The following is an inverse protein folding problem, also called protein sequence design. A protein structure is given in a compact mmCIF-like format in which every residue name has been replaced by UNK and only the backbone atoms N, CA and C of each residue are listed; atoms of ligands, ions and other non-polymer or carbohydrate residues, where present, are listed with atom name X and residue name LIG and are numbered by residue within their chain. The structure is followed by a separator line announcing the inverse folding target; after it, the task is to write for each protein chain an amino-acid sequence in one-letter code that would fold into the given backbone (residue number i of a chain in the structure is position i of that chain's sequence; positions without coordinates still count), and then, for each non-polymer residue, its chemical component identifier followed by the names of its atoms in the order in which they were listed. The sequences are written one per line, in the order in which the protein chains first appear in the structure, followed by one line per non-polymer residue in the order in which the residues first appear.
data_IF_763495909779
#
_entry.id   IF_763495909779
#
_cell.length_a   1.000
_cell.length_b   1.000
_cell.length_c   1.000
_cell.angle_alpha   90.00
_cell.angle_beta   90.00
_cell.angle_gamma   90.00
#
_symmetry.space_group_name_H-M   'P 1'
#
loop_
_entity.id
_entity.type
_entity.pdbx_description
1 polymer ?
#
# COMPACT_ATOMS: atom_id res chain seq x y z
N UNK A 1 -42.43 -4.49 2.15
CA UNK A 1 -41.23 -3.87 1.01
C UNK A 1 -41.29 -5.19 -0.35
N UNK A 2 -41.65 -4.42 -1.59
CA UNK A 2 -41.91 -5.79 -2.61
C UNK A 2 -40.51 -5.81 -3.25
N UNK A 3 -39.92 -7.00 -2.90
CA UNK A 3 -38.47 -6.60 -3.66
C UNK A 3 -38.39 -7.04 -5.02
N UNK A 4 -39.39 -7.59 -5.42
CA UNK A 4 -39.47 -7.38 -7.04
C UNK A 4 -39.31 -6.47 -8.28
N UNK A 5 -40.82 -5.70 -6.97
CA UNK A 5 -40.44 -4.12 -8.27
C UNK A 5 -39.79 -3.23 -7.91
N UNK A 6 -38.88 -3.09 -7.06
CA UNK A 6 -37.56 -2.20 -7.09
C UNK A 6 -36.83 -2.61 -7.57
N UNK A 7 -36.22 -3.74 -8.07
CA UNK A 7 -35.25 -4.78 -9.01
C UNK A 7 -36.27 -4.43 -10.74
N UNK A 8 -37.14 -4.72 -10.87
CA UNK A 8 -38.00 -3.96 -11.62
C UNK A 8 -37.70 -2.41 -12.14
N UNK A 9 -38.11 -2.05 -11.22
CA UNK A 9 -37.86 -0.28 -11.44
C UNK A 9 -36.64 0.06 -12.00
N UNK A 10 -35.54 -0.48 -11.22
CA UNK A 10 -34.21 -0.04 -11.40
C UNK A 10 -33.58 -0.46 -12.76
N UNK A 11 -34.17 -2.14 -13.41
CA UNK A 11 -33.93 -2.18 -14.95
C UNK A 11 -34.10 -1.65 -15.68
N UNK A 12 -35.13 -0.70 -15.84
CA UNK A 12 -35.98 -0.30 -16.29
C UNK A 12 -35.02 1.30 -16.76
N UNK A 13 -34.45 2.11 -15.46
CA UNK A 13 -34.09 2.79 -15.41
C UNK A 13 -32.76 2.94 -16.15
N UNK A 14 -31.99 1.70 -15.87
CA UNK A 14 -30.70 1.50 -16.53
C UNK A 14 -30.63 0.68 -17.98
N UNK A 15 -31.53 0.56 -18.55
CA UNK A 15 -32.10 0.01 -19.84
C UNK A 15 -30.92 -1.42 -20.66
N UNK A 16 -31.15 -2.10 -19.25
CA UNK A 16 -30.61 -3.41 -19.51
C UNK A 16 -31.41 -4.43 -20.21
N UNK A 17 -31.28 -5.56 -20.74
CA UNK A 17 -31.94 -6.48 -21.16
C UNK A 17 -31.04 -7.75 -21.58
N UNK A 18 -30.90 -8.90 -20.81
CA UNK A 18 -32.55 -9.08 -20.05
C UNK A 18 -32.97 -8.45 -18.70
N UNK A 19 -34.06 -8.02 -18.11
CA UNK A 19 -34.03 -7.60 -16.99
C UNK A 19 -33.23 -8.38 -15.55
N UNK A 20 -33.03 -7.57 -14.78
CA UNK A 20 -32.17 -7.79 -13.58
C UNK A 20 -33.23 -8.98 -12.96
N UNK A 21 -32.59 -9.87 -12.52
CA UNK A 21 -33.28 -10.94 -11.77
C UNK A 21 -32.69 -10.91 -10.47
N UNK A 22 -33.42 -11.17 -9.08
CA UNK A 22 -32.81 -11.26 -7.59
C UNK A 22 -31.85 -11.96 -7.88
N UNK A 23 -30.60 -12.06 -7.01
CA UNK A 23 -29.71 -12.84 -6.73
C UNK A 23 -30.30 -13.91 -5.88
N UNK A 24 -30.57 -14.89 -6.21
CA UNK A 24 -30.99 -16.40 -5.30
C UNK A 24 -29.53 -17.27 -5.10
N UNK A 25 -28.90 -17.17 -5.66
CA UNK A 25 -27.34 -18.12 -5.27
C UNK A 25 -26.95 -18.18 -3.82
N UNK A 26 -26.93 -19.05 -3.07
CA UNK A 26 -26.65 -19.31 -1.80
C UNK A 26 -25.69 -18.64 -1.36
N UNK A 27 -24.96 -18.34 -2.03
CA UNK A 27 -23.51 -17.80 -1.85
C UNK A 27 -23.55 -16.07 -1.98
N UNK A 28 -24.33 -15.65 -2.66
CA UNK A 28 -24.46 -14.45 -2.84
C UNK A 28 -24.38 -12.96 -1.83
N UNK A 29 -24.59 -13.66 -0.56
CA UNK A 29 -24.32 -12.33 0.27
C UNK A 29 -22.69 -12.47 0.69
N UNK A 30 -22.17 -13.24 0.89
CA UNK A 30 -20.96 -13.75 1.00
C UNK A 30 -19.98 -13.02 0.06
N UNK A 31 -20.31 -13.20 -1.21
CA UNK A 31 -19.64 -13.01 -2.37
C UNK A 31 -20.00 -11.07 -2.63
N UNK A 32 -20.69 -10.81 -2.08
CA UNK A 32 -21.00 -9.49 -1.62
C UNK A 32 -20.40 -8.45 -1.03
N UNK A 33 -20.01 -9.43 0.11
CA UNK A 33 -18.95 -9.34 1.30
C UNK A 33 -18.22 -9.06 0.86
N UNK A 34 -17.53 -10.10 -0.16
CA UNK A 34 -16.19 -10.27 -0.58
C UNK A 34 -16.10 -9.08 -1.66
N UNK A 35 -16.82 -8.31 -2.22
CA UNK A 35 -16.79 -7.75 -3.29
C UNK A 35 -16.70 -5.95 -2.25
N UNK A 36 -17.73 -5.50 -1.12
CA UNK A 36 -17.31 -4.81 -0.59
C UNK A 36 -16.00 -4.38 0.19
N UNK A 37 -15.51 -5.42 0.48
CA UNK A 37 -13.93 -5.78 1.15
C UNK A 37 -13.09 -5.46 0.10
N UNK A 38 -13.47 -5.63 -1.09
CA UNK A 38 -12.43 -5.14 -2.54
C UNK A 38 -11.68 -3.83 -2.16
N UNK A 39 -12.27 -3.03 -1.65
CA UNK A 39 -12.65 -1.49 -1.53
C UNK A 39 -11.47 -1.26 -0.30
N UNK A 40 -11.62 -1.84 0.75
CA UNK A 40 -11.17 -1.63 1.99
C UNK A 40 -9.83 -2.01 1.87
N UNK A 41 -8.79 -0.79 1.60
CA UNK A 41 -7.20 -1.13 1.90
C UNK A 41 -6.58 -1.56 3.09
N UNK A 42 -6.42 -2.66 3.51
CA UNK A 42 -5.55 -2.32 4.99
C UNK A 42 -4.18 -2.54 4.69
N UNK A 43 -3.58 -2.01 3.81
CA UNK A 43 -2.19 -2.18 3.09
C UNK A 43 -1.85 -0.80 2.37
N UNK A 44 -0.79 -0.36 2.96
CA UNK A 44 0.03 0.62 1.86
C UNK A 44 1.30 0.59 2.15
N UNK A 45 2.18 0.86 1.25
CA UNK A 45 3.39 1.34 0.72
C UNK A 45 3.57 2.84 0.13
N UNK A 46 4.30 3.38 0.91
CA UNK A 46 4.22 5.10 0.87
C UNK A 46 6.19 5.54 0.70
N UNK A 47 6.46 6.23 -0.46
CA UNK A 47 7.68 6.48 -0.21
C UNK A 47 7.96 7.40 0.49
N UNK A 48 9.61 7.73 1.24
CA UNK A 48 9.78 8.49 1.65
C UNK A 48 11.44 8.85 1.15
N UNK A 49 11.80 10.58 0.53
CA UNK A 49 12.73 10.40 0.03
C UNK A 49 13.45 11.80 0.48
N UNK A 50 14.66 11.60 0.74
CA UNK A 50 15.50 12.62 1.12
C UNK A 50 16.50 13.41 0.33
N UNK A 51 16.23 14.74 0.33
CA UNK A 51 16.81 14.79 -0.84
C UNK A 51 17.64 16.67 0.35
N UNK A 52 18.99 16.58 0.02
CA UNK A 52 19.77 17.64 0.32
C UNK A 52 19.91 18.96 -0.39
N UNK A 53 20.63 20.28 0.42
CA UNK A 53 20.56 21.42 -0.86
C UNK A 53 21.92 20.97 -1.92
N UNK A 54 21.55 21.10 -3.38
CA UNK A 54 22.18 21.37 -4.52
C UNK A 54 22.34 19.89 -5.15
N UNK A 55 21.31 18.84 -4.27
CA UNK A 55 20.93 17.74 -5.37
C UNK A 55 19.77 18.15 -6.02
N UNK A 56 19.63 17.89 -7.65
CA UNK A 56 18.92 18.05 -8.50
C UNK A 56 18.39 17.11 -9.32
N UNK A 57 19.06 15.89 -9.66
CA UNK A 57 19.04 14.66 -9.94
C UNK A 57 18.66 13.81 -9.16
N UNK A 58 17.96 12.67 -9.79
CA UNK A 58 17.22 11.45 -9.10
C UNK A 58 18.61 10.78 -8.65
N UNK A 59 19.80 10.29 -9.36
CA UNK A 59 20.65 9.76 -9.41
C UNK A 59 21.28 10.25 -7.43
N UNK A 60 21.81 11.62 -7.84
CA UNK A 60 21.81 12.41 -6.40
C UNK A 60 21.59 11.89 -5.34
N UNK A 61 19.74 12.42 -5.55
CA UNK A 61 18.88 12.19 -4.23
C UNK A 61 18.89 10.52 -3.97
N UNK A 62 18.89 9.52 -4.55
CA UNK A 62 18.92 8.15 -4.03
C UNK A 62 19.98 7.85 -4.25
N UNK A 63 21.23 8.39 -4.14
CA UNK A 63 22.77 8.24 -3.28
C UNK A 63 23.06 8.59 -1.94
N UNK A 64 21.86 9.12 -1.78
CA UNK A 64 21.69 9.65 0.00
C UNK A 64 21.54 8.02 0.38
N UNK A 65 23.24 8.10 1.42
CA UNK A 65 23.37 6.77 2.46
C UNK A 65 23.14 6.95 4.01
N UNK A 66 23.20 8.76 4.33
CA UNK A 66 22.98 9.56 5.03
C UNK A 66 21.71 10.46 5.43
N UNK A 67 21.23 10.75 6.74
CA UNK A 67 20.23 11.63 6.88
C UNK A 67 20.76 12.68 8.07
N UNK A 68 19.97 13.69 7.99
CA UNK A 68 19.93 15.01 8.82
C UNK A 68 18.68 14.04 10.24
N UNK A 69 19.60 14.45 11.37
CA UNK A 69 18.60 14.55 12.63
C UNK A 69 17.27 14.62 12.46
N UNK A 70 16.87 15.99 12.27
CA UNK A 70 15.49 16.35 11.94
C UNK A 70 14.87 15.03 11.11
N UNK A 71 15.22 14.62 10.25
CA UNK A 71 14.61 13.72 8.87
C UNK A 71 14.52 12.39 9.95
N UNK A 72 15.49 12.10 10.63
CA UNK A 72 15.76 10.91 11.49
C UNK A 72 14.26 11.09 12.73
N UNK A 73 14.03 11.98 13.35
CA UNK A 73 13.03 13.00 14.08
C UNK A 73 11.70 12.33 13.39
N UNK A 74 11.70 13.23 12.18
CA UNK A 74 10.44 12.91 11.35
C UNK A 74 9.91 11.24 11.16
N UNK A 75 11.14 10.59 10.94
CA UNK A 75 10.55 9.03 10.86
C UNK A 75 9.86 8.51 11.93
N UNK A 76 11.01 9.02 12.95
CA UNK A 76 10.23 8.30 14.29
C UNK A 76 8.65 9.14 14.76
N UNK A 77 7.74 10.11 13.95
CA UNK A 77 6.64 10.05 13.76
C UNK A 77 5.72 9.56 12.98
N UNK A 78 6.35 9.17 11.70
CA UNK A 78 5.60 8.28 11.05
C UNK A 78 5.71 6.54 11.23
N UNK A 79 6.78 6.72 12.10
CA UNK A 79 6.83 4.82 12.30
C UNK A 79 7.61 4.06 13.34
N UNK A 80 7.62 3.00 13.81
CA UNK A 80 8.61 2.16 13.89
C UNK A 80 9.79 2.08 13.08
N UNK A 81 11.13 2.21 13.62
CA UNK A 81 12.02 1.55 12.77
C UNK A 81 12.40 0.25 13.00
N UNK A 82 11.78 -0.68 12.06
CA UNK A 82 11.63 -2.18 12.25
C UNK A 82 13.18 -2.30 11.19
N UNK A 83 13.79 -3.95 12.09
CA UNK A 83 14.75 -4.64 11.14
C UNK A 83 13.79 -6.00 9.85
N UNK A 84 13.87 -5.68 8.79
CA UNK A 84 13.41 -6.24 7.57
C UNK A 84 13.55 -7.61 7.65
N UNK A 85 14.91 -8.46 7.97
CA UNK A 85 14.75 -9.77 8.68
C UNK A 85 14.36 -10.44 9.18
N UNK A 86 13.30 -11.36 9.08
CA UNK A 86 12.47 -11.94 9.91
C UNK A 86 11.21 -10.97 10.33
N UNK A 87 10.64 -10.13 9.75
CA UNK A 87 9.38 -8.83 9.92
C UNK A 87 8.46 -9.90 9.25
N UNK A 88 7.62 -10.19 9.98
CA UNK A 88 6.18 -11.39 9.53
C UNK A 88 5.08 -10.48 9.23
N UNK A 89 4.88 -9.33 9.15
CA UNK A 89 4.17 -8.35 8.65
C UNK A 89 4.36 -7.92 7.38
N UNK A 90 3.14 -7.42 7.03
CA UNK A 90 3.46 -6.26 5.68
C UNK A 90 4.64 -5.89 5.45
N UNK A 91 5.27 -6.44 4.29
CA UNK A 91 6.32 -6.12 3.85
C UNK A 91 6.69 -5.14 2.77
N UNK A 92 5.36 -4.63 2.27
CA UNK A 92 5.59 -3.68 0.85
C UNK A 92 6.42 -4.19 0.07
N UNK A 93 6.89 -5.35 -0.57
CA UNK A 93 7.29 -5.31 -1.53
C UNK A 93 9.10 -5.72 -1.24
N UNK A 94 9.08 -5.24 -0.06
CA UNK A 94 10.97 -5.37 0.47
C UNK A 94 11.10 -6.65 0.76
N UNK A 95 12.50 -7.33 0.98
CA UNK A 95 13.22 -8.63 1.35
C UNK A 95 13.04 -8.38 3.04
N UNK A 96 12.64 -9.38 3.18
CA UNK A 96 12.68 -9.95 4.44
C UNK A 96 13.59 -11.20 4.90
N UNK A 97 14.14 -11.73 4.08
CA UNK A 97 14.68 -12.77 4.05
C UNK A 97 16.57 -12.96 3.86
N UNK A 98 16.52 -11.95 2.86
CA UNK A 98 18.11 -12.02 2.89
C UNK A 98 19.11 -10.36 2.36
N UNK A 99 18.26 -9.59 2.94
CA UNK A 99 18.60 -8.43 3.19
C UNK A 99 18.91 -7.63 1.99
N UNK A 100 18.46 -7.92 0.89
CA UNK A 100 18.56 -7.11 -0.25
C UNK A 100 18.03 -6.26 -0.89
N UNK A 101 16.88 -5.53 0.00
CA UNK A 101 16.03 -4.73 -0.02
C UNK A 101 16.56 -3.13 1.48
N UNK A 102 17.70 -3.81 1.79
CA UNK A 102 18.28 -3.01 3.21
C UNK A 102 17.82 -3.49 3.87
N UNK A 103 18.71 -3.04 5.33
CA UNK A 103 18.87 -4.03 6.63
C UNK A 103 17.07 -3.78 7.13
N UNK A 104 16.86 -2.32 7.41
CA UNK A 104 15.66 -1.16 8.16
C UNK A 104 14.80 -0.79 7.06
N UNK A 105 13.75 -0.54 7.99
CA UNK A 105 12.40 -0.06 7.70
C UNK A 105 11.25 0.53 8.56
N UNK A 106 10.53 1.92 7.98
CA UNK A 106 10.04 2.64 8.99
C UNK A 106 8.75 1.68 8.56
N UNK A 107 7.75 1.40 9.85
CA UNK A 107 6.48 0.61 9.89
C UNK A 107 5.20 1.30 10.53
N UNK A 108 4.08 1.27 10.21
CA UNK A 108 3.40 1.24 11.17
C UNK A 108 2.20 0.70 10.99
N UNK A 109 1.45 0.44 12.28
CA UNK A 109 -0.35 0.04 11.85
C UNK A 109 -0.83 0.96 12.77
N UNK A 110 -1.83 2.08 11.82
CA UNK A 110 -2.86 3.02 12.04
C UNK A 110 -4.23 2.31 11.73
N UNK A 111 -5.38 2.02 12.60
CA UNK A 111 -6.60 1.34 12.62
C UNK A 111 -6.90 0.25 11.58
N UNK A 112 -5.95 -0.22 11.51
CA UNK A 112 -6.00 -1.72 10.89
C UNK A 112 -5.11 -1.75 9.57
N UNK A 113 -4.96 -0.35 9.09
CA UNK A 113 -4.14 0.00 7.89
C UNK A 113 -2.32 -0.27 8.53
N UNK A 114 -2.16 -1.38 7.62
CA UNK A 114 0.03 -1.63 7.62
C UNK A 114 0.16 -0.61 6.49
N UNK A 115 0.90 0.30 7.40
CA UNK A 115 1.58 0.92 5.88
C UNK A 115 3.30 1.13 6.10
N UNK A 116 3.73 0.27 5.45
CA UNK A 116 5.37 0.07 4.81
C UNK A 116 6.09 1.48 4.13
N UNK A 117 7.16 2.08 4.90
CA UNK A 117 7.87 3.21 4.64
C UNK A 117 8.84 2.46 3.78
N UNK A 118 9.28 3.30 2.04
CA UNK A 118 10.13 3.27 1.63
C UNK A 118 11.13 4.12 1.51
N UNK A 119 12.03 4.34 2.90
CA UNK A 119 12.88 5.60 2.87
C UNK A 119 14.14 5.20 2.08
N UNK A 120 14.60 6.39 1.02
CA UNK A 120 15.12 6.34 -0.18
C UNK A 120 16.47 6.38 0.74
N UNK A 121 17.04 6.69 2.04
CA UNK A 121 18.62 6.43 2.85
C UNK A 121 18.43 5.13 3.54
N UNK A 122 17.35 4.18 3.37
CA UNK A 122 17.67 3.39 4.52
C UNK A 122 17.44 1.92 3.17
N UNK A 123 17.57 2.25 1.67
CA UNK A 123 17.83 1.11 0.58
C UNK A 123 18.49 1.29 -0.13
N UNK A 124 18.89 0.28 -0.12
CA UNK A 124 20.57 -0.18 -0.41
C UNK A 124 20.67 0.17 -2.39
N UNK A 125 21.54 1.58 -2.57
CA UNK A 125 21.76 1.77 -3.99
C UNK A 125 22.18 1.01 -4.87
N UNK A 126 22.44 0.55 -6.02
CA UNK A 126 23.23 -0.29 -6.61
C UNK A 126 23.85 0.92 -7.73
N UNK A 127 25.21 1.74 -7.92
CA UNK A 127 25.48 2.35 -9.31
C UNK A 127 25.71 1.71 -10.55
N UNK A 128 24.78 0.20 -10.61
CA UNK A 128 25.02 -0.22 -11.88
C UNK A 128 23.42 -0.93 -12.09
N UNK A 129 22.44 -0.45 -11.39
CA UNK A 129 20.76 -0.65 -11.98
C UNK A 129 20.25 0.62 -12.39
N UNK A 130 20.47 0.81 -13.99
CA UNK A 130 19.95 2.15 -14.66
C UNK A 130 18.33 1.81 -14.83
N UNK A 131 17.70 0.94 -13.90
CA UNK A 131 16.00 0.78 -13.95
C UNK A 131 15.77 0.32 -12.73
N UNK A 132 15.70 1.22 -11.81
CA UNK A 132 14.71 1.86 -10.85
C UNK A 132 14.20 3.33 -12.03
#
# INVERSE_FOLDING_TARGET
YNREEVVKSLGKEVNINPPFCLGQLPDTPEELLKLDQVFIKSELKVGVIYVQEGQYSEEEILDNNDSSPLFEEFLQILGDKIRLKGFDKYKGGLDTVHDLTGLYSVYTNWRGIEIMFHVSTLLPYEKHDPQK
#
